data_IF_513713976289
#
_entry.id   IF_513713976289
#
_cell.length_a   1.000
_cell.length_b   1.000
_cell.length_c   1.000
_cell.angle_alpha   90.00
_cell.angle_beta   90.00
_cell.angle_gamma   90.00
#
_symmetry.space_group_name_H-M   'P 1'
#
loop_
_entity.id
_entity.type
_entity.pdbx_description
1 polymer ?
#
# COMPACT_ATOMS: atom_id res chain seq x y z
N UNK A 1 17.39 -83.54 55.82
CA UNK A 1 16.84 -82.99 57.56
C UNK A 1 17.61 -81.50 57.92
N UNK A 2 16.93 -80.71 57.83
CA UNK A 2 15.81 -80.10 58.60
C UNK A 2 15.73 -78.62 57.74
N UNK A 3 14.64 -79.18 57.76
CA UNK A 3 13.23 -77.78 57.01
C UNK A 3 13.11 -76.51 58.29
N UNK A 4 13.19 -75.52 58.32
CA UNK A 4 12.71 -74.12 58.89
C UNK A 4 13.44 -73.15 58.32
N UNK A 5 12.46 -72.43 57.10
CA UNK A 5 11.94 -71.45 56.93
C UNK A 5 10.76 -70.66 57.29
N UNK A 6 11.53 -69.95 58.70
CA UNK A 6 10.35 -69.34 59.28
C UNK A 6 9.76 -67.75 58.63
N UNK A 7 8.08 -67.51 58.42
CA UNK A 7 7.71 -66.82 57.62
C UNK A 7 8.23 -65.51 58.50
N UNK A 8 8.50 -64.31 58.02
CA UNK A 8 8.94 -63.06 59.20
C UNK A 8 7.20 -63.08 59.51
N UNK A 9 6.86 -62.97 61.37
CA UNK A 9 6.43 -62.59 61.71
C UNK A 9 5.81 -61.18 61.33
N UNK A 10 4.31 -61.03 61.24
CA UNK A 10 3.38 -59.58 60.09
C UNK A 10 3.67 -58.57 62.20
N UNK A 11 4.77 -57.39 61.74
CA UNK A 11 4.51 -56.87 62.76
C UNK A 11 3.60 -55.31 62.61
N UNK A 12 2.53 -55.77 63.34
CA UNK A 12 1.81 -54.80 62.89
C UNK A 12 1.79 -53.24 63.63
N UNK A 13 3.36 -53.06 63.67
CA UNK A 13 3.93 -51.88 64.12
C UNK A 13 4.03 -51.04 62.74
N UNK A 14 3.40 -49.89 62.79
CA UNK A 14 3.46 -48.91 61.51
C UNK A 14 5.06 -47.85 61.12
N UNK A 15 5.90 -48.98 60.22
CA UNK A 15 6.99 -48.58 60.34
C UNK A 15 6.46 -47.72 59.34
N UNK A 16 7.54 -46.33 59.05
CA UNK A 16 7.77 -45.04 58.28
C UNK A 16 8.54 -46.11 57.23
N UNK A 17 8.52 -45.45 56.21
CA UNK A 17 9.42 -46.13 54.60
C UNK A 17 9.74 -44.72 54.14
N UNK A 18 11.24 -44.42 55.25
CA UNK A 18 11.98 -43.14 55.10
C UNK A 18 11.96 -42.97 53.69
N UNK A 19 12.07 -44.07 52.61
CA UNK A 19 12.27 -43.70 51.05
C UNK A 19 11.00 -43.10 50.41
N UNK A 20 9.70 -43.50 50.47
CA UNK A 20 8.41 -42.95 50.38
C UNK A 20 8.33 -40.95 50.87
N UNK A 21 8.94 -41.22 51.91
CA UNK A 21 8.64 -40.02 52.50
C UNK A 21 10.27 -38.54 52.11
N UNK A 22 10.98 -39.19 51.85
CA UNK A 22 11.91 -38.80 50.62
C UNK A 22 11.77 -38.26 49.33
N UNK A 23 11.40 -39.04 48.47
CA UNK A 23 10.27 -38.62 47.13
C UNK A 23 10.05 -37.54 47.53
N UNK A 24 8.93 -38.10 48.69
CA UNK A 24 7.20 -37.17 48.67
C UNK A 24 8.05 -35.54 48.93
N UNK A 25 8.67 -35.46 49.86
CA UNK A 25 10.17 -34.52 50.25
C UNK A 25 10.81 -33.60 49.31
N UNK A 26 10.72 -34.06 48.40
CA UNK A 26 12.05 -34.14 47.28
C UNK A 26 11.15 -33.94 46.28
N UNK A 27 9.81 -33.72 45.94
CA UNK A 27 8.83 -33.34 45.21
C UNK A 27 8.02 -32.44 45.52
N UNK A 28 7.94 -32.42 46.73
CA UNK A 28 7.63 -30.70 47.65
C UNK A 28 8.16 -29.54 47.01
N UNK A 29 9.60 -30.19 47.09
CA UNK A 29 11.06 -29.04 47.21
C UNK A 29 11.00 -28.40 45.50
N UNK A 30 10.55 -29.60 44.39
CA UNK A 30 10.96 -29.51 43.19
C UNK A 30 9.66 -28.64 42.55
N UNK A 31 8.26 -28.71 43.06
CA UNK A 31 7.30 -28.28 42.78
C UNK A 31 7.13 -26.68 43.24
N UNK A 32 7.59 -26.51 44.62
CA UNK A 32 8.21 -25.31 44.81
C UNK A 32 9.18 -24.61 44.02
N UNK A 33 10.36 -25.20 43.79
CA UNK A 33 11.41 -24.60 42.66
C UNK A 33 10.77 -24.25 41.42
N UNK A 34 9.67 -25.57 41.39
CA UNK A 34 8.94 -24.81 39.80
C UNK A 34 8.24 -23.72 39.60
N UNK A 35 7.13 -23.95 40.65
CA UNK A 35 6.54 -22.51 40.99
C UNK A 35 7.29 -21.25 41.37
N UNK A 36 8.42 -20.83 41.78
CA UNK A 36 9.31 -19.66 42.23
C UNK A 36 9.74 -19.50 40.74
N UNK A 37 10.67 -20.43 39.78
CA UNK A 37 10.73 -20.17 38.49
C UNK A 37 9.96 -19.67 37.70
N UNK A 38 8.53 -19.94 37.56
CA UNK A 38 7.20 -19.89 37.01
C UNK A 38 6.82 -18.14 36.79
N UNK A 39 6.93 -18.18 38.47
CA UNK A 39 6.32 -16.66 39.00
C UNK A 39 7.99 -15.79 38.36
N UNK A 40 8.94 -16.00 38.27
CA UNK A 40 10.21 -15.60 37.81
C UNK A 40 10.20 -15.28 36.33
N UNK A 41 9.83 -16.01 35.64
CA UNK A 41 9.48 -16.22 34.51
C UNK A 41 8.79 -15.74 33.45
N UNK A 42 7.23 -15.40 34.50
CA UNK A 42 5.99 -15.00 34.04
C UNK A 42 6.61 -13.35 34.28
N UNK A 43 7.53 -13.44 35.02
CA UNK A 43 7.52 -11.74 35.52
C UNK A 43 8.67 -11.12 34.10
N UNK A 44 9.18 -12.20 33.51
CA UNK A 44 9.72 -12.14 32.38
C UNK A 44 9.38 -12.39 30.61
N UNK A 45 8.50 -11.22 30.97
CA UNK A 45 7.75 -11.80 28.92
C UNK A 45 9.58 -11.84 28.21
N UNK A 46 9.00 -12.80 27.43
CA UNK A 46 10.22 -13.10 26.70
C UNK A 46 10.42 -11.95 25.77
N UNK A 47 11.82 -11.50 25.41
CA UNK A 47 12.11 -10.16 24.75
C UNK A 47 11.32 -10.67 22.66
N UNK A 48 10.27 -10.13 23.15
CA UNK A 48 9.46 -10.32 21.85
C UNK A 48 10.57 -9.57 20.82
N UNK A 49 10.84 -10.50 20.33
CA UNK A 49 11.68 -9.91 18.69
C UNK A 49 11.16 -8.94 18.12
N UNK A 50 10.91 -7.39 18.25
CA UNK A 50 10.65 -6.66 17.53
C UNK A 50 10.67 -6.23 15.91
N UNK A 51 9.69 -6.46 15.01
CA UNK A 51 9.82 -6.66 13.74
C UNK A 51 10.70 -5.45 13.66
N UNK A 52 11.71 -5.30 12.86
CA UNK A 52 12.75 -4.61 11.80
C UNK A 52 11.84 -3.30 11.57
N UNK A 53 11.91 -1.75 11.50
CA UNK A 53 11.32 -1.01 10.74
C UNK A 53 11.34 -1.18 9.18
N UNK A 54 10.24 -1.58 8.40
CA UNK A 54 9.56 -1.38 7.89
C UNK A 54 8.99 0.18 7.09
N UNK A 55 9.42 0.41 6.04
CA UNK A 55 8.69 1.86 5.44
C UNK A 55 7.69 1.75 4.90
N UNK A 56 6.46 2.68 5.24
CA UNK A 56 5.59 3.18 4.86
C UNK A 56 5.11 2.74 3.68
N UNK A 57 4.30 2.10 3.33
CA UNK A 57 4.07 2.35 2.05
C UNK A 57 2.51 3.02 1.73
N UNK A 58 1.81 4.07 2.72
CA UNK A 58 0.93 4.76 2.28
C UNK A 58 1.20 6.34 2.83
N UNK A 59 0.89 6.83 1.77
CA UNK A 59 0.70 8.44 2.35
C UNK A 59 0.32 8.80 3.17
N UNK A 60 0.51 9.88 4.54
CA UNK A 60 -0.42 10.26 5.54
C UNK A 60 -0.95 11.42 4.74
N UNK A 61 -2.40 11.22 4.88
CA UNK A 61 -3.20 12.55 3.96
C UNK A 61 -3.21 13.34 5.35
N UNK A 62 -2.57 14.51 5.06
CA UNK A 62 -3.09 15.73 5.94
C UNK A 62 -3.97 17.00 5.33
N UNK A 63 -4.05 17.06 4.07
CA UNK A 63 -4.83 17.97 3.30
C UNK A 63 -6.44 17.62 3.43
N UNK A 64 -7.17 16.67 3.93
CA UNK A 64 -8.46 16.26 3.42
C UNK A 64 -9.42 17.24 5.02
N UNK A 65 -8.79 17.47 5.45
CA UNK A 65 -9.22 18.19 6.57
C UNK A 65 -8.73 20.03 6.75
N UNK A 66 -8.02 20.16 5.66
CA UNK A 66 -7.83 21.71 5.61
C UNK A 66 -9.04 22.55 4.87
N UNK A 67 -9.75 23.51 5.39
CA UNK A 67 -10.75 24.37 5.26
C UNK A 67 -12.09 23.86 5.93
N UNK A 68 -12.16 22.64 6.44
CA UNK A 68 -13.43 22.46 7.57
C UNK A 68 -13.83 22.82 8.56
N UNK A 69 -15.02 23.61 8.83
CA UNK A 69 -15.02 23.96 10.03
C UNK A 69 -15.72 22.61 10.59
N UNK A 70 -15.46 22.24 12.25
CA UNK A 70 -16.20 21.07 13.20
C UNK A 70 -16.77 21.51 13.95
N UNK A 71 -17.87 21.45 14.52
CA UNK A 71 -18.59 22.08 15.65
C UNK A 71 -17.91 20.64 16.76
N UNK A 72 -17.17 21.36 17.63
CA UNK A 72 -16.50 20.63 18.91
C UNK A 72 -17.93 20.51 19.86
N UNK A 73 -18.72 19.66 19.85
CA UNK A 73 -19.72 19.75 21.45
C UNK A 73 -18.60 18.27 22.25
N UNK A 74 -18.53 18.70 23.80
CA UNK A 74 -18.14 18.00 24.79
C UNK A 74 -18.65 16.53 24.80
N UNK A 75 -19.22 15.99 24.01
CA UNK A 75 -20.03 14.75 24.02
C UNK A 75 -18.98 13.76 22.09
N UNK A 76 -18.19 14.47 21.93
CA UNK A 76 -18.50 13.98 20.62
C UNK A 76 -16.52 13.31 21.06
N UNK A 77 -16.82 11.84 20.17
CA UNK A 77 -15.39 11.28 20.74
C UNK A 77 -14.13 11.72 19.84
N UNK A 78 -12.53 11.35 20.74
CA UNK A 78 -11.56 12.25 19.99
C UNK A 78 -10.52 12.13 18.87
N UNK A 79 -11.26 10.87 18.31
CA UNK A 79 -11.05 10.49 16.49
C UNK A 79 -11.59 12.13 15.91
N UNK A 80 -13.28 12.69 16.04
CA UNK A 80 -13.82 13.50 15.18
C UNK A 80 -13.57 15.09 16.44
N UNK A 81 -12.85 15.20 17.37
CA UNK A 81 -12.15 16.50 17.81
C UNK A 81 -11.17 16.80 17.02
N UNK A 82 -11.11 18.51 17.12
CA UNK A 82 -9.91 18.79 16.10
C UNK A 82 -8.85 18.55 16.23
N UNK A 83 -8.32 18.14 15.21
CA UNK A 83 -6.93 17.43 15.14
C UNK A 83 -6.52 16.48 13.92
N UNK A 84 -5.20 15.67 14.18
CA UNK A 84 -5.08 14.62 13.52
C UNK A 84 -5.16 13.71 14.90
N UNK A 85 -5.70 12.76 14.37
CA UNK A 85 -6.38 11.27 15.66
C UNK A 85 -5.17 10.04 15.36
N UNK A 86 -4.69 9.66 16.18
CA UNK A 86 -3.65 8.38 15.86
C UNK A 86 -4.02 7.10 16.77
N UNK A 87 -4.96 6.44 15.66
CA UNK A 87 -5.64 4.72 16.84
C UNK A 87 -4.57 3.94 17.31
N UNK A 88 -3.40 4.01 17.50
CA UNK A 88 -2.45 3.29 18.46
C UNK A 88 -1.96 3.97 19.45
N UNK A 89 -2.16 5.12 19.75
CA UNK A 89 -1.94 5.63 20.74
C UNK A 89 -3.07 6.58 22.16
N UNK A 90 -3.86 6.41 20.83
CA UNK A 90 -5.46 7.07 21.52
C UNK A 90 -5.13 8.76 21.55
N UNK A 91 -4.29 9.74 21.27
CA UNK A 91 -4.07 10.93 21.29
C UNK A 91 -4.77 11.69 20.14
N UNK A 92 -4.88 13.18 20.33
CA UNK A 92 -5.35 13.88 19.52
C UNK A 92 -4.15 14.71 19.56
N UNK A 93 -3.69 15.01 18.38
CA UNK A 93 -2.34 15.55 17.62
C UNK A 93 -3.18 17.41 17.02
N UNK A 94 -2.97 18.42 17.91
CA UNK A 94 -3.23 19.52 17.18
C UNK A 94 -2.48 19.94 15.91
N UNK A 95 -0.91 19.86 15.60
CA UNK A 95 -0.38 19.82 14.34
C UNK A 95 -0.15 19.14 13.60
N UNK A 96 -0.01 19.30 12.25
CA UNK A 96 0.39 18.18 11.46
C UNK A 96 1.98 17.86 11.40
N UNK A 97 3.06 18.96 12.16
CA UNK A 97 4.40 18.61 12.01
C UNK A 97 4.35 17.87 13.26
N UNK A 98 4.02 17.67 14.25
CA UNK A 98 3.68 16.98 15.49
C UNK A 98 2.95 15.63 15.49
N UNK A 99 2.12 15.50 14.61
CA UNK A 99 1.36 14.52 14.33
C UNK A 99 2.41 13.39 13.09
N UNK A 100 3.07 13.79 12.63
CA UNK A 100 4.66 13.15 12.17
C UNK A 100 5.78 12.84 13.25
N UNK A 101 5.92 13.53 13.53
CA UNK A 101 6.53 13.28 15.19
C UNK A 101 6.38 11.91 15.84
N UNK A 102 5.31 12.43 16.33
CA UNK A 102 3.96 11.25 16.85
C UNK A 102 3.99 9.63 16.42
N UNK A 103 3.55 9.85 15.19
CA UNK A 103 3.66 8.44 14.06
C UNK A 103 5.06 7.72 14.02
N UNK A 104 6.25 8.92 13.98
CA UNK A 104 7.59 8.25 14.05
C UNK A 104 8.40 8.55 15.23
N UNK A 105 7.37 8.93 16.32
CA UNK A 105 7.99 8.79 17.83
C UNK A 105 8.08 6.55 18.21
N UNK A 106 8.78 6.96 19.22
CA UNK A 106 9.12 5.83 19.91
C UNK A 106 8.29 5.24 20.55
N UNK A 107 7.29 5.49 21.01
CA UNK A 107 5.84 4.82 21.67
C UNK A 107 5.07 4.66 20.76
N UNK A 108 4.60 5.77 19.59
CA UNK A 108 4.19 4.52 18.62
C UNK A 108 4.79 3.34 18.21
N UNK A 109 5.50 3.53 17.68
CA UNK A 109 6.55 2.23 16.78
C UNK A 109 6.52 1.19 18.11
N UNK A 110 6.68 1.45 19.58
CA UNK A 110 7.01 0.03 20.37
C UNK A 110 5.15 -0.48 20.31
N UNK A 111 4.39 0.54 20.30
CA UNK A 111 2.88 -0.51 20.35
C UNK A 111 2.63 -0.82 19.36
N UNK A 112 3.39 -0.72 18.00
CA UNK A 112 3.03 -1.02 17.02
C UNK A 112 4.03 -2.55 16.35
N UNK A 113 4.45 -2.78 17.73
CA UNK A 113 5.66 -4.37 17.57
C UNK A 113 6.79 -4.24 17.21
N UNK A 114 7.23 -3.03 16.46
CA UNK A 114 8.78 -2.56 15.73
C UNK A 114 9.51 -1.80 16.26
N UNK A 115 10.82 -2.21 15.78
CA UNK A 115 12.25 -1.27 16.74
C UNK A 115 12.83 -0.30 15.81
N UNK A 116 13.16 0.78 16.20
CA UNK A 116 13.46 1.80 15.44
C UNK A 116 14.91 1.33 14.45
N UNK A 117 14.99 0.33 14.97
CA UNK A 117 16.65 -0.18 14.18
C UNK A 117 16.31 -1.20 12.91
N UNK A 118 16.86 -0.34 11.71
CA UNK A 118 16.74 -0.15 10.55
C UNK A 118 18.22 -1.87 10.22
N UNK A 119 18.02 -2.45 9.33
CA UNK A 119 19.03 -3.21 9.29
C UNK A 119 19.73 -2.49 8.42
N UNK A 120 20.80 -3.05 8.24
CA UNK A 120 22.14 -2.61 6.81
C UNK A 120 21.94 -3.01 6.04
N UNK A 121 22.01 -1.88 4.54
CA UNK A 121 21.63 -2.74 3.89
C UNK A 121 22.81 -3.62 2.61
N UNK A 122 22.47 -4.71 2.26
CA UNK A 122 23.40 -5.66 1.61
C UNK A 122 23.36 -4.98 -0.24
N UNK A 123 24.64 -5.65 -0.78
CA UNK A 123 24.64 -5.37 -1.87
C UNK A 123 23.51 -5.79 -3.11
N UNK A 124 22.89 -6.94 -2.72
CA UNK A 124 21.69 -7.41 -3.37
C UNK A 124 20.65 -6.64 -3.18
N UNK A 125 20.04 -6.09 -2.32
CA UNK A 125 19.23 -4.79 -1.76
C UNK A 125 19.33 -3.15 -2.97
N UNK A 126 21.50 -3.26 -2.91
CA UNK A 126 20.70 -2.24 -3.58
C UNK A 126 20.79 -1.96 -5.10
N UNK A 127 21.44 -3.49 -5.86
CA UNK A 127 20.81 -3.65 -7.02
C UNK A 127 19.13 -3.35 -7.40
N UNK A 128 18.31 -4.18 -6.52
CA UNK A 128 17.00 -4.55 -6.86
C UNK A 128 16.44 -2.69 -6.30
N UNK A 129 17.56 -1.91 -5.85
CA UNK A 129 16.31 -0.67 -5.93
C UNK A 129 17.19 0.09 -6.89
N UNK A 130 18.12 -0.14 -7.19
CA UNK A 130 18.57 0.72 -8.86
C UNK A 130 17.86 0.46 -9.80
N UNK A 131 17.49 -1.14 -10.14
CA UNK A 131 16.37 -1.72 -10.64
C UNK A 131 15.37 -1.20 -10.87
N UNK A 132 14.84 -1.11 -9.53
CA UNK A 132 13.23 -0.54 -9.45
C UNK A 132 13.50 0.90 -9.49
N UNK A 133 14.63 1.92 -9.70
CA UNK A 133 14.34 3.27 -9.49
C UNK A 133 14.47 3.37 -11.25
N UNK A 134 15.40 2.54 -11.75
CA UNK A 134 15.57 2.76 -13.76
C UNK A 134 14.40 2.22 -13.79
N UNK A 135 13.37 1.20 -13.95
CA UNK A 135 12.28 1.02 -13.94
C UNK A 135 11.13 2.18 -13.50
N UNK A 136 11.10 2.65 -12.83
CA UNK A 136 10.61 4.12 -12.63
C UNK A 136 10.93 5.41 -13.16
N UNK A 137 11.85 5.40 -13.64
CA UNK A 137 12.71 6.57 -14.49
C UNK A 137 12.00 6.31 -15.64
N UNK A 138 12.31 4.95 -16.17
CA UNK A 138 11.50 4.32 -17.22
C UNK A 138 10.17 4.64 -17.74
N UNK A 139 9.63 3.95 -17.04
CA UNK A 139 7.82 4.45 -16.99
C UNK A 139 8.06 6.13 -17.21
N UNK A 140 8.45 7.11 -16.00
CA UNK A 140 8.36 8.26 -16.24
C UNK A 140 8.72 9.09 -17.75
N UNK A 141 9.90 8.51 -18.19
CA UNK A 141 9.77 8.75 -19.54
C UNK A 141 9.34 8.36 -20.89
N UNK A 142 9.04 6.93 -20.59
CA UNK A 142 7.52 7.02 -21.35
C UNK A 142 6.54 7.33 -21.48
N UNK A 143 6.09 8.46 -20.17
CA UNK A 143 4.88 9.27 -20.16
C UNK A 143 5.71 10.47 -20.88
N UNK A 144 6.66 10.97 -21.17
CA UNK A 144 6.89 11.81 -21.31
C UNK A 144 6.92 11.43 -23.32
N UNK A 145 7.67 10.15 -23.68
CA UNK A 145 7.38 9.76 -24.61
C UNK A 145 5.90 10.00 -25.56
N UNK A 146 5.09 9.31 -24.68
CA UNK A 146 3.63 9.93 -25.04
C UNK A 146 3.30 10.94 -25.62
N UNK A 147 4.15 12.19 -25.19
CA UNK A 147 3.63 13.64 -25.60
C UNK A 147 4.33 13.46 -26.97
N UNK A 148 5.61 13.34 -27.13
CA UNK A 148 6.12 12.86 -28.40
C UNK A 148 5.79 11.77 -29.17
N UNK A 149 4.75 11.38 -28.91
CA UNK A 149 3.87 10.46 -29.50
C UNK A 149 2.82 10.89 -30.22
N UNK A 150 1.97 11.50 -29.08
CA UNK A 150 1.11 12.54 -29.49
C UNK A 150 1.10 13.66 -30.59
N UNK A 151 2.42 14.23 -30.91
CA UNK A 151 2.68 15.06 -31.75
C UNK A 151 3.31 14.26 -32.86
N UNK A 152 3.76 12.88 -33.18
CA UNK A 152 3.98 12.27 -34.13
C UNK A 152 2.64 12.18 -35.01
N UNK A 153 1.93 11.49 -33.70
CA UNK A 153 -0.03 10.91 -34.28
C UNK A 153 -0.37 12.54 -34.88
N UNK A 154 -0.29 13.30 -34.56
CA UNK A 154 -0.79 14.90 -34.77
C UNK A 154 -0.29 14.80 -35.76
N UNK A 155 1.27 14.90 -36.24
CA UNK A 155 1.79 15.19 -37.62
C UNK A 155 1.42 14.71 -38.96
N UNK A 156 0.94 12.93 -38.39
CA UNK A 156 0.49 12.18 -39.40
C UNK A 156 -0.87 12.18 -39.88
N UNK A 157 -1.92 12.79 -38.96
CA UNK A 157 -3.17 13.33 -39.13
C UNK A 157 -3.14 14.50 -39.87
N UNK A 158 -2.13 15.47 -39.76
CA UNK A 158 -1.89 16.42 -40.63
C UNK A 158 -1.53 16.55 -42.07
N UNK A 159 -0.31 15.13 -42.21
CA UNK A 159 0.13 14.69 -43.54
C UNK A 159 -0.89 13.87 -44.57
N UNK A 160 -1.61 13.18 -43.07
CA UNK A 160 -3.08 12.67 -43.98
C UNK A 160 -4.32 13.44 -45.02
N UNK A 161 -4.24 14.90 -43.59
CA UNK A 161 -5.32 15.99 -43.86
C UNK A 161 -5.03 16.64 -45.14
N UNK A 162 -3.84 17.13 -45.31
CA UNK A 162 -2.88 17.60 -46.34
C UNK A 162 -3.11 16.58 -47.79
N UNK A 163 -2.61 15.73 -47.22
CA UNK A 163 -3.00 14.70 -48.85
C UNK A 163 -4.13 14.21 -49.14
N UNK A 164 -5.39 14.13 -48.17
CA UNK A 164 -6.41 14.68 -48.57
C UNK A 164 -7.18 16.16 -49.65
N UNK A 165 -6.58 17.05 -48.85
CA UNK A 165 -6.52 18.19 -49.50
C UNK A 165 -6.36 18.44 -51.03
N UNK A 166 -4.75 18.09 -51.00
CA UNK A 166 -3.94 18.14 -52.27
C UNK A 166 -4.95 16.90 -53.24
N UNK A 167 -5.24 15.71 -53.08
CA UNK A 167 -6.49 14.96 -53.71
C UNK A 167 -7.52 15.83 -54.23
N UNK A 168 -8.45 16.21 -53.04
CA UNK A 168 -9.22 17.33 -53.52
C UNK A 168 -9.44 18.29 -54.22
N UNK A 169 -8.01 19.08 -54.47
CA UNK A 169 -7.81 20.86 -55.13
C UNK A 169 -7.11 19.31 -56.53
N UNK A 170 -6.50 18.31 -56.88
CA UNK A 170 -6.09 17.54 -57.78
C UNK A 170 -7.01 17.44 -58.60
N UNK A 171 -8.40 16.86 -58.02
CA UNK A 171 -9.65 16.38 -58.66
C UNK A 171 -10.11 17.40 -59.24
N UNK A 172 -10.25 18.68 -58.30
CA UNK A 172 -11.33 19.77 -58.93
C UNK A 172 -9.83 20.84 -59.90
N UNK A 173 -9.19 20.37 -60.42
CA UNK A 173 -7.87 20.99 -61.14
C UNK A 173 -8.31 20.29 -62.37
N UNK A 174 -8.59 18.61 -61.95
CA UNK A 174 -8.77 18.01 -63.40
C UNK A 174 -10.35 18.27 -63.94
N UNK A 175 -11.11 18.40 -63.05
CA UNK A 175 -12.63 19.09 -63.04
C UNK A 175 -12.61 19.87 -64.21
N UNK A 176 -11.99 21.23 -63.84
CA UNK A 176 -11.84 22.80 -64.08
C UNK A 176 -11.28 22.05 -65.94
N UNK A 177 -9.92 21.34 -65.89
CA UNK A 177 -9.07 21.30 -66.98
C UNK A 177 -10.72 20.11 -68.26
N UNK A 178 -11.36 19.25 -67.20
CA UNK A 178 -12.27 18.88 -68.21
C UNK A 178 -13.37 19.90 -68.81
N UNK A 179 -14.09 21.04 -67.81
CA UNK A 179 -14.75 22.26 -67.88
C UNK A 179 -14.40 22.66 -69.12
N UNK A 180 -13.41 22.73 -69.93
CA UNK A 180 -12.88 23.80 -70.97
C UNK A 180 -13.07 23.13 -72.50
N UNK A 181 -13.57 21.86 -72.21
CA UNK A 181 -13.65 21.13 -73.39
C UNK A 181 -15.42 20.29 -73.71
N UNK A 182 -16.15 20.62 -72.47
CA UNK A 182 -18.17 20.19 -72.85
C UNK A 182 -19.15 20.96 -72.24
N UNK A 183 -19.85 21.12 -73.28
CA UNK A 183 -20.96 22.24 -72.66
C UNK A 183 -21.80 21.14 -72.09
N UNK A 184 -21.85 21.70 -70.47
CA UNK A 184 -22.15 21.35 -69.44
C UNK A 184 -23.71 21.33 -69.85
N UNK A 185 -24.55 20.35 -69.92
CA UNK A 185 -26.13 20.26 -69.70
C UNK A 185 -26.38 20.57 -68.46
N UNK A 186 -27.72 21.58 -68.39
CA UNK A 186 -28.15 22.15 -67.34
C UNK A 186 -28.92 21.65 -66.17
N UNK A 187 -29.07 20.32 -66.65
CA UNK A 187 -29.62 18.97 -65.59
C UNK A 187 -28.75 18.32 -65.00
N UNK A 188 -27.24 18.25 -65.26
CA UNK A 188 -26.63 17.87 -64.46
C UNK A 188 -25.88 18.56 -63.48
N UNK A 189 -26.16 20.12 -63.34
CA UNK A 189 -25.74 20.72 -62.54
C UNK A 189 -26.94 21.11 -61.56
N UNK A 190 -28.11 20.61 -61.50
CA UNK A 190 -29.67 20.44 -60.83
C UNK A 190 -28.84 19.29 -59.72
N UNK A 191 -28.73 18.19 -60.82
CA UNK A 191 -28.52 16.85 -59.32
C UNK A 191 -27.31 17.04 -58.93
N UNK A 192 -26.09 17.70 -58.99
CA UNK A 192 -25.17 18.12 -58.12
C UNK A 192 -25.21 18.97 -57.00
N UNK A 193 -26.29 19.81 -56.67
CA UNK A 193 -26.80 20.74 -56.11
C UNK A 193 -26.22 22.39 -56.42
N UNK A 194 -26.07 22.59 -57.54
CA UNK A 194 -25.70 23.86 -57.82
C UNK A 194 -26.63 24.66 -58.41
N UNK A 195 -28.03 24.48 -57.72
CA UNK A 195 -29.48 25.29 -58.02
C UNK A 195 -28.96 26.58 -56.94
N UNK A 196 -29.03 27.76 -57.23
CA UNK A 196 -29.48 29.11 -56.85
C UNK A 196 -29.54 29.48 -55.58
N UNK A 197 -28.44 29.94 -55.03
CA UNK A 197 -28.65 31.27 -53.75
C UNK A 197 -28.66 32.39 -54.08
N UNK A 198 -29.60 32.74 -54.05
CA UNK A 198 -30.70 33.74 -53.88
C UNK A 198 -30.66 35.24 -54.61
N UNK A 199 -31.25 35.11 -55.86
CA UNK A 199 -32.19 36.20 -56.39
C UNK A 199 -33.17 36.74 -56.02
N UNK A 200 -33.68 37.13 -55.23
CA UNK A 200 -34.87 38.04 -54.89
C UNK A 200 -35.08 39.51 -54.92
N UNK A 201 -34.73 40.41 -56.04
CA UNK A 201 -34.89 41.90 -55.11
C UNK A 201 -36.16 42.48 -55.96
N UNK A 202 -37.44 42.37 -55.13
CA UNK A 202 -38.23 43.17 -55.28
C UNK A 202 -39.00 43.54 -53.84
#
# INVERSE_FOLDING_TARGET
>A
MSAYGGKPVEDHRRKWDKAEYEKVAKERLEKEAQALLDETLGKKEKPVKRELLKPREYKVDLDSKLGKSSVITKTTPSSQQGGYYCNACDCVVKDSINFLDHINGKKHQRNLGMSMRVERSSLDQVKKRFEANKKKMEEKKKDYDFEERMKELKEEEEKQRAYRREKRKAQKRKADDTETGGNMDPDMAALMGFSGFGSSKK
#
